data_IF_552646195394
#
_entry.id   IF_552646195394
#
_cell.length_a   1.000
_cell.length_b   1.000
_cell.length_c   1.000
_cell.angle_alpha   90.00
_cell.angle_beta   90.00
_cell.angle_gamma   90.00
#
_symmetry.space_group_name_H-M   'P 1'
#
loop_
_entity.id
_entity.type
_entity.pdbx_description
1 polymer ?
#
# COMPACT_ATOMS: atom_id res chain seq x y z
N UNK A 1 14.14 5.98 9.27
CA UNK A 1 12.46 5.59 9.59
C UNK A 1 11.36 6.19 10.09
N UNK A 2 10.44 6.64 9.27
CA UNK A 2 9.21 7.57 9.35
C UNK A 2 8.18 6.76 9.86
N UNK A 3 7.18 6.97 11.32
CA UNK A 3 6.29 6.52 11.76
C UNK A 3 4.93 7.28 10.72
N UNK A 4 3.90 6.55 10.29
CA UNK A 4 2.88 7.34 9.94
C UNK A 4 2.12 7.51 10.55
N UNK A 5 1.77 8.82 11.06
CA UNK A 5 0.77 9.57 11.82
C UNK A 5 -1.11 8.97 11.69
N UNK A 6 -0.63 8.45 10.79
CA UNK A 6 -2.46 8.07 10.29
C UNK A 6 -2.74 6.99 9.35
N UNK A 7 -3.40 5.89 8.99
CA UNK A 7 -3.67 5.25 7.99
C UNK A 7 -3.43 6.16 6.43
N UNK A 8 -4.16 7.48 6.57
CA UNK A 8 -4.25 8.18 4.98
C UNK A 8 -2.83 8.53 4.83
N UNK A 9 -1.47 8.61 5.33
CA UNK A 9 -0.07 8.51 4.92
C UNK A 9 0.11 7.27 4.48
N UNK A 10 -0.10 6.27 4.93
CA UNK A 10 0.16 5.08 4.26
C UNK A 10 -0.81 4.93 2.72
N UNK A 11 -1.75 5.24 2.75
CA UNK A 11 -2.88 5.75 1.35
C UNK A 11 -2.10 6.49 0.53
N UNK A 12 -1.96 7.74 1.06
CA UNK A 12 -0.68 8.86 0.23
C UNK A 12 0.23 7.73 -0.56
N UNK A 13 0.81 7.21 -0.18
CA UNK A 13 1.87 6.41 -0.10
C UNK A 13 2.18 5.77 -1.16
N UNK A 14 0.74 4.55 -0.59
CA UNK A 14 0.74 3.50 -2.00
C UNK A 14 0.35 3.90 -3.26
N UNK A 15 -0.95 5.10 -3.36
CA UNK A 15 -1.34 5.85 -4.22
C UNK A 15 0.00 6.44 -5.14
N UNK A 16 1.25 6.87 -4.41
CA UNK A 16 2.39 7.47 -5.01
C UNK A 16 3.03 6.00 -5.91
N UNK A 17 3.72 5.25 -4.77
CA UNK A 17 4.04 4.18 -5.55
C UNK A 17 3.45 3.60 -6.76
N UNK A 18 2.31 3.20 -6.67
CA UNK A 18 1.03 2.28 -7.64
C UNK A 18 0.72 3.44 -9.44
N UNK A 19 0.90 4.72 -8.81
CA UNK A 19 1.25 5.60 -10.10
C UNK A 19 2.46 5.80 -10.59
N UNK A 20 3.50 5.91 -10.04
CA UNK A 20 4.75 5.56 -10.16
C UNK A 20 4.96 4.12 -11.28
N UNK A 21 4.36 2.91 -10.64
CA UNK A 21 4.79 1.76 -11.28
C UNK A 21 4.52 1.38 -12.78
N UNK A 22 2.84 1.75 -12.55
CA UNK A 22 1.70 1.77 -13.59
C UNK A 22 1.63 3.17 -14.40
N UNK A 23 2.94 3.99 -14.58
CA UNK A 23 2.32 5.16 -14.75
C UNK A 23 1.02 5.76 -15.63
N UNK A 24 0.08 5.38 -14.30
CA UNK A 24 -0.99 6.16 -14.64
C UNK A 24 -1.40 7.73 -14.00
N UNK A 25 -2.30 8.31 -13.95
CA UNK A 25 -2.30 9.87 -13.16
C UNK A 25 -2.38 9.41 -11.67
N UNK A 26 -1.99 10.08 -10.64
CA UNK A 26 -2.39 10.01 -9.14
C UNK A 26 -3.85 9.97 -9.15
N UNK A 27 -4.35 11.05 -9.92
CA UNK A 27 -5.90 11.30 -9.45
C UNK A 27 -6.64 10.18 -10.11
N UNK A 28 -5.83 9.11 -11.15
CA UNK A 28 -6.81 7.54 -11.40
C UNK A 28 -6.79 6.56 -10.25
N UNK A 29 -5.44 6.51 -9.30
CA UNK A 29 -5.49 5.73 -8.44
C UNK A 29 -6.58 5.82 -7.39
N UNK A 30 -7.78 5.31 -7.41
CA UNK A 30 -8.68 5.35 -6.77
C UNK A 30 -8.56 4.15 -5.53
N UNK A 31 -8.35 4.70 -4.24
CA UNK A 31 -7.90 3.86 -3.10
C UNK A 31 -9.19 2.78 -2.76
N UNK A 32 -9.94 2.93 -3.19
CA UNK A 32 -11.24 2.08 -3.07
C UNK A 32 -10.86 1.04 -4.62
N UNK A 33 -10.30 1.42 -5.58
CA UNK A 33 -10.54 0.76 -6.36
C UNK A 33 -9.61 -0.87 -5.94
N UNK A 34 -10.36 -2.42 -7.30
CA UNK A 34 -8.45 -3.54 -6.51
C UNK A 34 -7.48 -3.13 -7.15
N UNK A 35 -6.55 -3.59 -6.49
CA UNK A 35 -5.39 -3.46 -6.70
C UNK A 35 -4.65 -3.91 -7.82
N UNK A 36 -5.20 -5.19 -8.41
CA UNK A 36 -5.52 -5.82 -9.67
C UNK A 36 -5.60 -4.78 -11.34
N UNK A 37 -6.76 -3.88 -10.67
CA UNK A 37 -7.19 -3.25 -12.09
C UNK A 37 -6.20 -2.31 -12.21
N UNK A 38 -5.32 -1.20 -11.41
CA UNK A 38 -4.07 -1.01 -12.05
C UNK A 38 -3.51 -1.68 -13.11
N UNK A 39 -3.12 -3.02 -13.04
CA UNK A 39 -2.58 -3.61 -13.72
C UNK A 39 -1.46 -3.95 -13.09
N UNK A 40 -1.31 -4.00 -11.75
CA UNK A 40 -0.50 -4.41 -10.77
C UNK A 40 -0.43 -5.98 -10.72
N UNK A 41 0.52 -6.63 -10.96
CA UNK A 41 0.60 -8.08 -11.20
C UNK A 41 1.44 -8.35 -10.13
N UNK A 42 1.66 -9.96 -9.79
CA UNK A 42 2.46 -10.26 -8.65
C UNK A 42 3.71 -9.70 -8.39
N UNK A 43 4.40 -9.32 -8.92
CA UNK A 43 5.56 -9.03 -8.61
C UNK A 43 6.08 -7.82 -8.11
N UNK A 44 4.98 -6.61 -9.19
CA UNK A 44 4.57 -5.13 -8.74
C UNK A 44 4.09 -5.38 -7.43
N UNK A 45 3.28 -6.06 -6.98
CA UNK A 45 2.82 -6.16 -5.59
C UNK A 45 3.72 -6.73 -4.57
N UNK A 46 5.00 -7.38 -4.87
CA UNK A 46 5.70 -7.86 -3.95
C UNK A 46 6.64 -6.41 -3.43
N UNK A 47 7.25 -5.42 -4.95
CA UNK A 47 7.61 -4.70 -4.66
C UNK A 47 7.11 -3.17 -3.99
N UNK A 48 5.58 -2.99 -4.41
CA UNK A 48 4.74 -2.54 -3.36
C UNK A 48 4.89 -2.59 -1.53
N UNK A 49 4.86 -3.63 -1.39
CA UNK A 49 5.06 -3.88 0.27
C UNK A 49 6.89 -3.68 0.50
N UNK A 50 7.65 -3.89 -0.49
CA UNK A 50 9.42 -3.99 0.32
C UNK A 50 9.70 -2.20 0.20
N UNK A 51 8.47 -1.31 -0.72
CA UNK A 51 8.77 -0.12 -0.68
C UNK A 51 8.46 1.07 0.82
N UNK A 52 7.14 -0.04 1.54
CA UNK A 52 6.20 0.31 2.59
C UNK A 52 7.10 -0.12 3.59
N UNK A 53 8.19 -1.33 3.39
CA UNK A 53 9.04 -1.93 4.40
C UNK A 53 9.76 -1.11 5.01
N UNK A 54 10.69 -0.64 3.60
CA UNK A 54 11.85 0.11 3.32
C UNK A 54 11.51 1.34 4.42
N UNK A 55 10.17 1.80 3.82
CA UNK A 55 10.01 3.26 4.32
C UNK A 55 9.62 3.41 5.89
N UNK A 56 8.63 2.72 6.47
CA UNK A 56 8.42 2.33 7.31
C UNK A 56 9.20 1.83 8.54
N UNK A 57 10.32 0.73 8.00
CA UNK A 57 11.03 0.18 9.16
C UNK A 57 9.53 -0.96 9.59
N UNK A 58 8.72 -1.57 8.71
CA UNK A 58 8.32 -2.79 9.21
C UNK A 58 8.05 -3.93 8.07
N UNK A 59 7.50 -5.07 8.56
CA UNK A 59 7.40 -6.41 7.76
C UNK A 59 5.81 -6.88 7.69
N UNK A 60 5.56 -7.27 6.15
CA UNK A 60 4.38 -7.03 5.92
C UNK A 60 3.88 -8.52 4.92
N UNK A 61 2.92 -9.44 5.73
CA UNK A 61 2.91 -9.77 4.98
C UNK A 61 2.34 -10.44 3.34
N UNK A 62 2.68 -10.70 2.40
CA UNK A 62 2.28 -10.80 1.16
C UNK A 62 0.83 -11.37 0.98
N UNK A 63 0.58 -12.08 1.58
CA UNK A 63 -1.11 -12.03 1.63
C UNK A 63 -1.81 -11.26 1.49
N UNK A 64 -1.44 -10.33 2.32
CA UNK A 64 -2.34 -8.95 2.15
C UNK A 64 -3.10 -8.15 1.07
N UNK A 65 -2.27 -8.75 -0.17
CA UNK A 65 -3.14 -8.29 -1.57
C UNK A 65 -4.49 -9.40 -1.95
N UNK A 66 -4.38 -10.92 -1.11
CA UNK A 66 -5.63 -11.80 -1.26
C UNK A 66 -6.43 -10.82 -0.40
N UNK A 67 -6.18 -10.66 0.78
CA UNK A 67 -6.95 -10.67 2.27
C UNK A 67 -7.59 -8.65 1.91
N UNK A 68 -6.32 -7.94 1.74
CA UNK A 68 -7.02 -6.47 1.43
C UNK A 68 -7.07 -6.06 -0.10
N UNK A 69 -7.76 -6.21 -1.14
CA UNK A 69 -7.54 -6.28 -2.30
C UNK A 69 -7.62 -4.80 -2.79
N UNK A 70 -7.54 -3.54 -1.88
CA UNK A 70 -7.60 -2.31 -2.11
C UNK A 70 -6.93 -1.87 -1.53
N UNK A 71 -6.58 -0.47 -2.21
CA UNK A 71 -5.48 0.44 -1.12
C UNK A 71 -5.82 0.91 -0.11
N UNK A 72 -7.25 1.40 0.41
CA UNK A 72 -7.58 1.62 1.62
C UNK A 72 -8.00 0.55 3.04
N UNK A 73 -8.14 -1.17 2.49
CA UNK A 73 -7.88 -2.02 3.18
C UNK A 73 -6.45 -2.54 3.35
N UNK A 74 -5.97 -2.20 2.40
CA UNK A 74 -4.24 -3.02 2.60
C UNK A 74 -3.63 -1.47 3.51
N UNK A 75 -3.56 -0.45 3.51
CA UNK A 75 -3.48 0.50 4.10
C UNK A 75 -4.20 0.71 5.59
N UNK A 76 -5.08 0.14 5.50
CA UNK A 76 -5.90 0.33 6.99
C UNK A 76 -5.00 -1.12 7.83
N UNK A 77 -5.05 -2.31 7.36
CA UNK A 77 -4.51 -3.52 7.85
C UNK A 77 -2.98 -3.39 8.65
N UNK A 78 -2.48 -2.60 7.35
CA UNK A 78 -0.78 -2.26 7.82
C UNK A 78 -0.76 -1.53 9.03
N UNK A 79 -1.74 -0.18 8.99
CA UNK A 79 -1.84 0.65 10.11
C UNK A 79 -2.33 0.03 11.53
N UNK A 80 -3.00 -1.17 11.34
CA UNK A 80 -3.58 -1.03 12.42
C UNK A 80 -2.62 -2.10 12.82
N UNK A 81 -2.31 -3.03 12.59
CA UNK A 81 -0.92 -4.27 13.05
C UNK A 81 0.07 -3.52 13.36
N UNK A 82 0.77 -2.12 12.58
CA UNK A 82 2.13 -2.20 13.11
C UNK A 82 2.23 -0.51 13.52
N UNK A 83 1.14 -0.27 14.00
CA UNK A 83 1.10 1.19 14.48
C UNK A 83 -0.26 1.85 15.20
N UNK A 84 -1.42 1.46 15.82
CA UNK A 84 -2.20 1.38 16.00
C UNK A 84 -2.01 0.59 17.70
N UNK A 85 -1.02 -0.36 17.88
CA UNK A 85 -0.66 -1.08 19.11
C UNK A 85 0.29 -0.34 19.80
N UNK A 86 0.58 0.60 19.81
CA UNK A 86 1.89 1.77 20.61
C UNK A 86 1.30 3.15 21.49
#
# INVERSE_FOLDING_TARGET
MVKPKSQGEIIVFLQKVIAEETKLPYSDVDENLGLHQFGLDSISSVYLLEKVENYYGITISPLYFWDYPTIRLLATQIFKENFQQQ
#
